data_IF_306531886522
#
_entry.id   IF_306531886522
#
_cell.length_a   1.000
_cell.length_b   1.000
_cell.length_c   1.000
_cell.angle_alpha   90.00
_cell.angle_beta   90.00
_cell.angle_gamma   90.00
#
_symmetry.space_group_name_H-M   'P 1'
#
loop_
_entity.id
_entity.type
_entity.pdbx_description
1 polymer ?
#
# COMPACT_ATOMS: atom_id res chain seq x y z
N UNK A 1 -11.84 -9.98 22.18
CA UNK A 1 -11.43 -8.42 21.78
C UNK A 1 -12.25 -7.95 20.55
N UNK A 2 -13.05 -6.58 21.18
CA UNK A 2 -13.51 -5.91 20.49
C UNK A 2 -13.26 -5.53 18.83
N UNK A 3 -14.46 -5.43 17.88
CA UNK A 3 -13.57 -5.25 16.24
C UNK A 3 -12.56 -3.86 16.62
N UNK A 4 -13.39 -3.07 17.33
CA UNK A 4 -12.58 -1.71 17.03
C UNK A 4 -11.42 -1.70 17.49
N UNK A 5 -10.99 -2.72 18.85
CA UNK A 5 -9.54 -3.07 19.35
C UNK A 5 -8.35 -3.35 18.35
N UNK A 6 -9.36 -4.17 17.50
CA UNK A 6 -8.87 -5.36 16.57
C UNK A 6 -8.11 -4.62 15.71
N UNK A 7 -9.26 -3.63 14.72
CA UNK A 7 -8.97 -2.49 14.01
C UNK A 7 -8.14 -1.71 14.16
N UNK A 8 -7.85 -1.40 15.41
CA UNK A 8 -6.78 0.24 15.75
C UNK A 8 -5.37 -0.86 16.16
N UNK A 9 -5.34 -1.98 16.84
CA UNK A 9 -4.24 -2.68 16.39
C UNK A 9 -3.52 -3.12 14.91
N UNK A 10 -4.79 -3.44 14.28
CA UNK A 10 -3.94 -3.80 12.95
C UNK A 10 -4.07 -2.31 11.98
N UNK A 11 -4.37 -1.53 12.81
CA UNK A 11 -3.63 0.34 11.97
C UNK A 11 -2.36 0.64 12.75
N UNK A 12 -2.15 0.04 13.91
CA UNK A 12 -0.75 0.69 14.70
C UNK A 12 0.21 -0.41 14.76
N UNK A 13 0.17 -1.65 13.93
CA UNK A 13 1.15 -2.26 13.42
C UNK A 13 1.98 -2.07 11.87
N UNK A 14 1.04 -1.77 11.02
CA UNK A 14 0.98 -1.01 10.02
C UNK A 14 2.09 0.24 9.78
N UNK A 15 1.53 0.64 11.12
CA UNK A 15 2.15 2.65 11.54
C UNK A 15 3.76 2.54 11.43
N UNK A 16 3.63 1.38 12.66
CA UNK A 16 5.20 1.93 12.57
C UNK A 16 6.27 1.15 11.65
N UNK A 17 5.57 0.12 10.66
CA UNK A 17 6.47 -0.38 9.43
C UNK A 17 6.50 0.64 8.25
N UNK A 18 4.87 1.18 7.91
CA UNK A 18 5.09 2.25 6.71
C UNK A 18 6.13 3.42 6.75
N UNK A 19 6.02 3.92 8.50
CA UNK A 19 6.57 5.08 9.17
C UNK A 19 8.46 4.99 8.67
N UNK A 20 8.55 3.64 9.55
CA UNK A 20 10.14 3.54 9.38
C UNK A 20 10.45 3.37 7.88
N UNK A 21 9.55 2.44 6.72
CA UNK A 21 10.08 2.31 5.43
C UNK A 21 10.02 3.79 4.63
N UNK A 22 8.79 4.54 5.32
CA UNK A 22 9.06 6.53 4.69
C UNK A 22 10.30 7.14 4.83
N UNK A 23 10.45 7.11 6.18
CA UNK A 23 11.63 7.57 7.31
C UNK A 23 12.88 6.97 6.59
N UNK A 24 13.52 6.07 6.12
CA UNK A 24 14.20 5.38 5.68
C UNK A 24 14.70 5.53 4.11
N UNK A 25 13.61 6.25 3.55
CA UNK A 25 13.40 6.92 1.84
C UNK A 25 14.32 8.00 2.13
N UNK A 26 13.21 8.72 2.66
CA UNK A 26 13.73 10.49 3.52
C UNK A 26 15.22 10.24 4.11
N UNK A 27 15.94 9.29 4.14
CA UNK A 27 17.46 9.57 4.88
C UNK A 27 16.64 9.95 6.43
N UNK A 28 16.03 10.58 7.45
CA UNK A 28 15.96 10.62 8.53
C UNK A 28 16.44 9.73 9.22
N UNK A 29 17.15 9.60 10.52
CA UNK A 29 18.10 8.93 11.55
C UNK A 29 17.18 8.29 12.22
N UNK A 30 16.38 7.09 12.07
CA UNK A 30 15.67 6.34 12.84
C UNK A 30 16.05 5.53 13.35
N UNK A 31 16.26 4.65 14.35
CA UNK A 31 16.64 3.40 14.77
C UNK A 31 16.30 2.48 13.41
N UNK A 32 17.49 1.77 12.85
CA UNK A 32 17.52 0.71 11.63
C UNK A 32 17.47 0.83 10.37
N UNK A 33 17.62 2.84 10.02
CA UNK A 33 17.75 3.17 8.62
C UNK A 33 19.29 3.30 8.45
N UNK A 34 20.25 3.45 9.10
CA UNK A 34 21.64 3.50 9.97
C UNK A 34 22.15 2.25 9.69
N UNK A 35 21.50 1.63 9.27
CA UNK A 35 22.40 0.34 8.64
C UNK A 35 23.43 0.20 7.25
N UNK A 36 24.36 -0.24 7.64
CA UNK A 36 25.15 -0.74 6.02
C UNK A 36 24.78 -1.33 4.99
N UNK A 37 25.12 -0.92 4.14
CA UNK A 37 24.36 -2.02 2.82
C UNK A 37 24.69 -2.61 2.60
N UNK A 38 23.34 -3.60 3.20
CA UNK A 38 23.88 -5.50 2.59
C UNK A 38 24.41 -6.27 1.30
N UNK A 39 25.49 -6.36 0.97
CA UNK A 39 25.45 -6.72 -0.51
C UNK A 39 24.95 -7.32 -0.73
N UNK A 40 24.03 -8.29 -0.30
CA UNK A 40 22.79 -9.05 -0.92
C UNK A 40 21.67 -8.66 -1.34
N UNK A 41 21.49 -7.18 -0.47
CA UNK A 41 20.15 -6.40 -1.06
C UNK A 41 20.31 -5.98 -2.59
N UNK A 42 21.83 -6.03 -3.04
CA UNK A 42 22.08 -5.61 -4.89
C UNK A 42 22.31 -6.82 -5.66
N UNK A 43 21.86 -7.85 -5.10
CA UNK A 43 22.78 -9.20 -5.61
C UNK A 43 23.66 -9.59 -5.96
N UNK A 44 24.66 -9.40 -4.75
CA UNK A 44 26.01 -9.41 -4.75
C UNK A 44 26.33 -10.59 -3.38
N UNK A 45 27.13 -11.57 -3.05
CA UNK A 45 27.33 -12.20 -2.65
C UNK A 45 27.77 -11.86 -0.90
N UNK A 46 26.67 -12.37 0.05
CA UNK A 46 27.28 -11.76 1.31
C UNK A 46 26.71 -12.82 2.27
N UNK A 47 26.56 -13.23 3.75
CA UNK A 47 26.04 -13.09 4.67
C UNK A 47 25.27 -12.78 5.40
N UNK A 48 25.01 -11.52 5.08
CA UNK A 48 24.21 -10.36 5.56
C UNK A 48 22.78 -10.60 5.27
N UNK A 49 21.69 -10.22 6.14
CA UNK A 49 20.05 -10.00 6.08
C UNK A 49 19.85 -8.95 5.30
N UNK A 50 19.52 -8.63 4.22
CA UNK A 50 18.95 -7.00 4.21
C UNK A 50 17.61 -6.48 4.91
N UNK A 51 17.51 -5.77 5.85
CA UNK A 51 17.00 -4.95 6.84
C UNK A 51 16.01 -3.61 6.04
N UNK A 52 15.94 -3.46 5.09
CA UNK A 52 15.35 -2.46 4.15
C UNK A 52 15.56 -1.11 4.99
N UNK A 53 17.45 -0.98 5.50
CA UNK A 53 17.61 0.37 5.71
C UNK A 53 18.16 1.35 4.24
N UNK A 54 18.08 2.70 5.03
CA UNK A 54 18.46 3.94 3.69
C UNK A 54 19.12 3.77 2.87
N UNK A 55 20.16 3.17 3.06
CA UNK A 55 21.36 2.59 2.09
C UNK A 55 21.04 1.58 0.90
N UNK A 56 20.15 0.29 1.95
CA UNK A 56 19.36 -0.88 1.11
C UNK A 56 18.39 -0.16 0.15
N UNK A 57 17.56 0.58 0.61
CA UNK A 57 16.24 1.08 -0.07
C UNK A 57 16.71 2.51 -1.08
N UNK A 58 18.10 2.91 -0.96
CA UNK A 58 17.92 3.98 -2.09
C UNK A 58 19.35 3.11 -3.48
N UNK A 59 20.00 1.99 -2.99
CA UNK A 59 20.69 1.22 -3.84
C UNK A 59 19.31 0.45 -4.57
N UNK A 60 18.52 -0.19 -3.68
CA UNK A 60 16.92 -0.75 -4.69
C UNK A 60 16.20 0.50 -5.89
N UNK A 61 16.23 1.81 -5.38
CA UNK A 61 15.82 2.43 -6.16
C UNK A 61 15.88 2.64 -7.38
N UNK A 62 17.73 2.96 -7.13
CA UNK A 62 18.68 3.06 -8.67
C UNK A 62 18.74 1.53 -9.49
N UNK A 63 18.88 0.79 -8.49
CA UNK A 63 19.51 -0.31 -9.20
C UNK A 63 18.21 -1.57 -9.84
N UNK A 64 16.67 -1.07 -8.99
CA UNK A 64 16.31 -2.04 -8.93
C UNK A 64 15.02 -1.31 -9.05
N UNK A 65 13.91 -0.55 -8.56
CA UNK A 65 13.02 -0.13 -8.61
C UNK A 65 12.83 0.66 -10.04
N UNK A 66 13.64 1.47 -10.40
CA UNK A 66 13.93 2.76 -11.56
C UNK A 66 13.94 1.55 -12.78
N UNK A 67 14.59 0.63 -12.92
CA UNK A 67 14.60 -0.65 -13.94
C UNK A 67 13.14 -1.33 -14.15
N UNK A 68 12.69 -1.85 -13.18
CA UNK A 68 11.24 -2.10 -13.52
C UNK A 68 10.40 -1.27 -13.42
N UNK A 69 10.27 -0.37 -12.89
CA UNK A 69 9.45 0.96 -13.37
C UNK A 69 9.28 1.49 -14.74
N UNK A 70 10.48 1.83 -15.17
CA UNK A 70 10.57 1.90 -16.93
C UNK A 70 10.36 1.05 -17.60
N UNK A 71 10.80 -0.46 -17.34
CA UNK A 71 10.38 -1.08 -18.33
C UNK A 71 8.49 -1.71 -18.24
N UNK A 72 7.97 -1.12 -17.21
CA UNK A 72 6.32 -1.39 -17.03
C UNK A 72 5.99 -0.08 -17.92
N UNK A 73 6.51 1.01 -17.87
CA UNK A 73 6.28 2.41 -18.74
C UNK A 73 6.38 2.12 -19.75
N UNK A 74 7.26 1.47 -20.47
CA UNK A 74 7.65 1.02 -21.87
C UNK A 74 6.59 0.14 -22.11
N UNK A 75 6.24 -1.08 -21.70
CA UNK A 75 5.28 -1.57 -21.89
C UNK A 75 3.92 -1.47 -22.11
N UNK A 76 3.33 -0.22 -21.48
CA UNK A 76 2.35 0.40 -21.64
C UNK A 76 2.52 1.81 -22.62
N UNK A 77 3.32 1.87 -23.08
CA UNK A 77 3.78 2.70 -24.00
C UNK A 77 3.08 4.58 -23.73
N UNK A 78 3.80 4.37 -22.09
CA UNK A 78 3.80 5.55 -21.38
C UNK A 78 5.42 6.03 -21.69
N UNK A 79 5.16 7.64 -22.28
CA UNK A 79 6.29 8.37 -22.23
C UNK A 79 6.64 8.95 -21.16
N UNK A 80 7.33 8.52 -19.90
CA UNK A 80 7.54 9.08 -18.34
C UNK A 80 8.73 8.32 -18.53
N UNK A 81 9.56 9.06 -17.57
CA UNK A 81 11.10 8.00 -17.46
C UNK A 81 10.88 8.54 -15.73
N UNK A 82 11.17 7.49 -15.43
CA UNK A 82 11.67 7.68 -13.58
C UNK A 82 12.56 7.18 -13.48
N UNK A 83 12.86 8.35 -12.69
CA UNK A 83 14.91 8.51 -12.00
C UNK A 83 14.98 8.35 -10.79
N UNK A 84 16.02 7.50 -10.39
CA UNK A 84 16.03 7.77 -9.02
C UNK A 84 17.73 7.28 -8.96
N UNK A 85 18.51 8.36 -8.18
CA UNK A 85 19.54 8.33 -8.47
C UNK A 85 20.28 9.54 -7.31
N UNK A 86 21.61 9.28 -6.62
CA UNK A 86 22.05 10.64 -6.28
C UNK A 86 21.79 11.69 -6.27
N UNK A 87 21.97 12.07 -7.96
CA UNK A 87 22.22 13.51 -8.52
C UNK A 87 20.36 13.48 -8.45
N UNK A 88 19.71 12.87 -9.04
CA UNK A 88 17.77 13.23 -8.94
C UNK A 88 17.92 13.39 -7.24
N UNK A 89 18.38 13.00 -6.13
CA UNK A 89 18.59 13.21 -5.48
C UNK A 89 17.38 12.09 -4.33
N UNK A 90 17.38 10.83 -5.25
CA UNK A 90 16.43 10.15 -4.94
C UNK A 90 14.83 9.94 -5.02
N UNK A 91 14.33 11.08 -6.02
CA UNK A 91 13.24 11.29 -6.21
C UNK A 91 12.18 10.27 -5.83
N UNK A 92 12.47 9.07 -6.29
CA UNK A 92 11.47 7.71 -6.93
C UNK A 92 11.25 7.36 -5.48
N UNK A 93 12.10 7.10 -4.91
CA UNK A 93 12.25 6.47 -3.13
C UNK A 93 11.73 7.65 -2.26
N UNK A 94 11.59 8.78 -2.64
CA UNK A 94 10.48 9.84 -1.99
C UNK A 94 9.63 9.87 -2.45
N UNK A 95 8.86 9.56 -3.44
CA UNK A 95 7.52 9.56 -3.61
C UNK A 95 7.05 8.36 -3.52
N UNK A 96 7.29 7.03 -3.60
CA UNK A 96 7.52 5.75 -2.58
C UNK A 96 7.10 5.74 -0.97
N UNK A 97 8.33 6.41 -0.53
CA UNK A 97 7.61 7.06 0.76
C UNK A 97 6.40 8.01 1.28
N UNK A 98 6.26 9.27 0.16
CA UNK A 98 5.48 9.54 0.77
C UNK A 98 3.88 9.10 0.47
N UNK A 99 4.13 8.19 -0.70
CA UNK A 99 2.35 7.32 -1.14
C UNK A 99 2.05 6.66 0.42
N UNK A 100 3.23 5.66 0.87
CA UNK A 100 3.10 5.28 2.40
C UNK A 100 2.87 5.75 3.23
N UNK A 101 3.73 7.14 3.26
CA UNK A 101 2.65 8.05 4.42
C UNK A 101 1.80 8.68 4.34
N UNK A 102 1.26 8.85 2.93
CA UNK A 102 -0.37 9.44 2.60
C UNK A 102 -1.31 8.18 2.99
N UNK A 103 -1.12 7.10 2.76
CA UNK A 103 -1.59 5.43 2.85
C UNK A 103 -1.88 5.21 4.27
N UNK A 104 -1.18 5.50 4.95
CA UNK A 104 -0.90 5.07 6.56
C UNK A 104 -2.02 6.42 7.12
N UNK A 105 -1.96 7.65 6.56
CA UNK A 105 -2.73 8.96 7.08
C UNK A 105 -4.17 8.75 6.86
N UNK A 106 -4.22 7.88 5.66
CA UNK A 106 -5.56 7.85 4.97
C UNK A 106 -6.14 6.30 5.83
N UNK A 107 -5.40 5.48 6.44
CA UNK A 107 -5.91 4.18 7.19
C UNK A 107 -7.00 5.33 8.41
N UNK A 108 -6.43 6.32 9.25
CA UNK A 108 -7.43 7.28 10.25
C UNK A 108 -8.50 8.06 9.74
N UNK A 109 -8.43 8.69 8.62
CA UNK A 109 -9.68 9.01 8.22
C UNK A 109 -10.64 8.43 7.07
N UNK A 110 -9.73 8.08 6.09
CA UNK A 110 -10.71 6.88 5.65
C UNK A 110 -10.42 5.80 4.86
N UNK A 111 -10.61 4.83 6.09
CA UNK A 111 -9.78 3.68 6.34
C UNK A 111 -9.41 2.58 4.89
N UNK A 112 -10.82 2.33 4.17
CA UNK A 112 -11.06 1.89 2.82
C UNK A 112 -9.87 2.17 1.75
N UNK A 113 -9.16 3.57 1.85
CA UNK A 113 -8.70 4.37 0.59
C UNK A 113 -7.41 4.32 1.59
N UNK A 114 -7.44 4.56 2.34
CA UNK A 114 -5.80 4.62 2.74
C UNK A 114 -5.64 2.54 2.45
N UNK A 115 -6.13 1.61 3.20
CA UNK A 115 -5.90 -0.16 3.52
C UNK A 115 -5.77 0.20 1.45
N UNK A 116 -6.25 0.58 0.39
CA UNK A 116 -6.24 0.11 -0.48
C UNK A 116 -5.07 0.48 -1.21
N UNK A 117 -4.37 2.22 -0.83
CA UNK A 117 -2.98 2.14 -1.57
C UNK A 117 -2.13 1.64 -0.97
N UNK A 118 -2.19 0.84 0.18
CA UNK A 118 -0.91 0.27 1.36
C UNK A 118 -0.97 -0.70 0.54
N UNK A 119 -2.25 -1.39 0.38
CA UNK A 119 -2.58 -2.63 -1.03
C UNK A 119 -1.84 -2.84 -1.80
N UNK A 120 -2.32 -1.84 -2.50
CA UNK A 120 -1.79 -1.35 -4.10
C UNK A 120 0.38 -1.17 -4.02
N UNK A 121 0.97 -0.52 -2.93
CA UNK A 121 2.17 -0.47 -2.69
C UNK A 121 2.55 -1.84 -2.28
N UNK A 122 2.20 -2.58 -1.72
CA UNK A 122 2.22 -3.95 -1.08
C UNK A 122 2.10 -4.72 -2.06
N UNK A 123 1.41 -4.92 -2.69
CA UNK A 123 1.18 -5.47 -4.08
C UNK A 123 2.91 -5.86 -4.63
N UNK A 124 2.92 -4.38 -5.25
CA UNK A 124 4.22 -3.75 -6.23
C UNK A 124 5.44 -4.27 -5.83
N UNK A 125 5.81 -4.24 -4.25
CA UNK A 125 6.93 -4.43 -3.11
C UNK A 125 6.94 -5.79 -3.44
N UNK A 126 5.66 -6.58 -3.46
CA UNK A 126 5.99 -8.54 -3.56
C UNK A 126 6.27 -8.89 -4.92
N UNK A 127 5.42 -8.43 -5.78
CA UNK A 127 5.85 -8.51 -6.78
C UNK A 127 7.32 -8.06 -7.41
N UNK A 128 8.08 -7.15 -7.11
CA UNK A 128 9.01 -6.28 -6.93
C UNK A 128 10.16 -7.77 -6.45
N UNK A 129 9.92 -7.79 -5.99
CA UNK A 129 10.66 -9.49 -4.71
C UNK A 129 10.90 -10.42 -5.40
N UNK A 130 9.27 -11.24 -6.06
CA UNK A 130 9.62 -12.34 -6.66
C UNK A 130 10.10 -12.50 -8.07
N UNK A 131 9.80 -10.98 -8.94
CA UNK A 131 10.31 -11.42 -10.07
C UNK A 131 11.39 -10.40 -10.51
N UNK A 132 12.31 -9.48 -9.99
CA UNK A 132 13.38 -8.71 -10.03
C UNK A 132 14.16 -9.68 -8.69
N UNK A 133 13.87 -10.00 -7.30
CA UNK A 133 15.31 -10.42 -6.73
C UNK A 133 15.16 -11.58 -6.49
N UNK A 134 14.25 -12.16 -7.13
CA UNK A 134 13.70 -13.59 -7.02
C UNK A 134 13.76 -14.41 -5.88
N UNK A 135 13.33 -13.08 -4.72
CA UNK A 135 13.02 -14.04 -3.29
C UNK A 135 12.10 -15.12 -3.42
N UNK A 136 12.40 -16.08 -2.43
CA UNK A 136 11.56 -17.42 -2.44
C UNK A 136 10.15 -16.46 -1.43
N UNK A 137 9.28 -16.94 -1.94
CA UNK A 137 7.67 -16.90 -0.90
C UNK A 137 8.39 -16.70 0.24
N UNK A 138 9.01 -17.53 1.11
CA UNK A 138 9.37 -17.44 2.40
C UNK A 138 10.01 -16.75 3.29
N UNK A 139 10.76 -15.99 2.00
CA UNK A 139 11.41 -14.84 2.64
C UNK A 139 10.75 -13.12 2.48
N UNK A 140 9.16 -13.40 2.59
CA UNK A 140 8.33 -11.82 2.35
C UNK A 140 7.46 -12.18 3.30
N UNK A 141 7.50 -12.56 4.62
CA UNK A 141 6.63 -12.91 5.74
C UNK A 141 6.37 -11.80 6.24
N UNK A 142 6.86 -10.77 6.18
CA UNK A 142 6.85 -9.34 6.22
C UNK A 142 5.44 -8.76 5.76
N UNK A 143 5.91 -8.76 4.34
CA UNK A 143 5.19 -8.19 3.25
C UNK A 143 3.67 -8.81 3.05
N UNK A 144 4.04 -10.05 3.31
CA UNK A 144 2.36 -10.56 3.06
C UNK A 144 2.10 -10.63 4.76
N UNK A 145 2.68 -10.36 5.92
CA UNK A 145 1.31 -9.79 7.11
C UNK A 145 0.90 -8.80 7.41
N UNK A 146 2.25 -7.37 6.37
CA UNK A 146 1.13 -6.16 6.22
C UNK A 146 -0.16 -6.44 4.92
N UNK A 147 0.26 -7.09 3.93
CA UNK A 147 -1.01 -7.40 3.02
C UNK A 147 -2.00 -8.06 3.79
N UNK A 148 -1.98 -8.78 4.72
CA UNK A 148 -3.16 -9.26 5.15
C UNK A 148 -3.83 -8.46 6.10
N UNK A 149 -2.78 -7.69 6.88
CA UNK A 149 -3.37 -6.24 7.59
C UNK A 149 -4.09 -5.47 6.99
N UNK A 150 -3.58 -5.14 5.89
CA UNK A 150 -4.56 -3.63 5.05
C UNK A 150 -5.37 -4.57 4.40
N UNK A 151 -6.04 -5.93 4.13
CA UNK A 151 -7.09 -7.06 3.49
C UNK A 151 -8.09 -6.87 4.55
N UNK A 152 -7.46 -7.15 6.12
CA UNK A 152 -7.98 -6.95 6.95
C UNK A 152 -8.80 -6.36 7.55
N UNK A 153 -8.30 -4.79 7.26
CA UNK A 153 -8.51 -3.58 7.79
C UNK A 153 -9.90 -3.13 6.25
N UNK A 154 -9.61 -3.54 5.50
CA UNK A 154 -10.77 -3.20 4.47
C UNK A 154 -11.74 -4.23 4.60
N UNK A 155 -11.95 -5.41 5.16
CA UNK A 155 -12.97 -6.25 5.61
C UNK A 155 -13.43 -5.44 6.80
N UNK A 156 -12.90 -5.15 7.39
CA UNK A 156 -13.60 -4.52 9.00
C UNK A 156 -13.90 -3.19 8.58
N UNK A 157 -13.71 -2.44 7.56
CA UNK A 157 -14.20 -1.00 7.92
C UNK A 157 -14.87 -0.68 6.57
N UNK A 158 -15.26 -1.90 5.79
CA UNK A 158 -16.10 -1.79 4.85
C UNK A 158 -17.62 -1.61 5.32
N UNK A 159 -18.26 -0.57 5.23
CA UNK A 159 -19.58 -0.53 5.45
C UNK A 159 -20.07 -1.48 4.74
N UNK A 160 -21.48 -2.38 4.85
CA UNK A 160 -22.00 -3.34 4.53
C UNK A 160 -22.51 -2.33 3.31
N UNK A 161 -22.26 -2.87 1.66
CA UNK A 161 -23.64 -2.51 1.04
C UNK A 161 -24.86 -2.39 1.41
N UNK A 162 -25.46 -0.97 1.95
CA UNK A 162 -26.71 -1.07 2.09
C UNK A 162 -27.24 -1.52 0.63
N UNK A 163 -27.77 -2.94 0.98
CA UNK A 163 -28.47 -4.22 0.03
C UNK A 163 -29.91 -2.75 -0.53
N UNK A 164 -29.11 -2.44 -1.97
CA UNK A 164 -30.11 -1.40 -2.67
C UNK A 164 -32.00 -1.62 -1.99
N UNK A 165 -32.43 -1.32 -1.05
CA UNK A 165 -33.84 -1.22 -1.05
C UNK A 165 -34.33 -1.00 -2.49
N UNK A 166 -35.15 -2.33 -3.16
CA UNK A 166 -35.24 -1.87 -4.15
C UNK A 166 -36.39 -1.35 -4.00
N UNK A 167 -37.01 -0.01 -3.73
CA UNK A 167 -38.27 0.55 -3.40
C UNK A 167 -39.52 -0.12 -4.38
N UNK A 168 -39.82 -1.44 -3.55
CA UNK A 168 -41.37 -1.65 -4.15
C UNK A 168 -41.81 -0.38 -4.32
N UNK A 169 -42.31 0.48 -5.65
CA UNK A 169 -43.34 0.74 -5.91
C UNK A 169 -44.99 0.56 -5.41
N UNK A 170 -45.03 1.17 -4.00
CA UNK A 170 -46.39 0.94 -3.51
C UNK A 170 -47.36 1.81 -4.24
N UNK A 171 -47.62 1.04 -5.19
CA UNK A 171 -49.03 2.03 -6.46
C UNK A 171 -50.27 2.27 -5.27
N UNK A 172 -50.19 3.57 -5.17
CA UNK A 172 -51.19 3.83 -3.73
C UNK A 172 -52.40 3.93 -4.44
N UNK A 173 -53.21 2.28 -4.02
CA UNK A 173 -55.03 2.27 -4.15
C UNK A 173 -55.60 3.59 -3.60
N UNK A 174 -56.23 3.85 -4.95
CA UNK A 174 -57.21 5.60 -4.75
C UNK A 174 -58.74 4.78 -4.94
N UNK A 175 -59.25 4.26 -3.53
CA UNK A 175 -60.53 4.09 -3.31
C UNK A 175 -61.15 5.29 -3.47
N UNK A 176 -62.65 5.10 -4.36
CA UNK A 176 -63.83 5.95 -4.15
C UNK A 176 -64.24 7.57 -4.10
N UNK A 177 -65.22 8.06 -4.69
CA UNK A 177 -66.03 8.67 -4.32
C UNK A 177 -67.07 8.61 -5.41
N UNK A 178 -68.44 8.13 -5.40
CA UNK A 178 -69.99 8.06 -5.96
C UNK A 178 -70.34 9.27 -5.65
N UNK A 179 -70.27 10.09 -6.63
CA UNK A 179 -71.12 11.32 -6.30
C UNK A 179 -72.60 11.01 -7.85
N UNK A 180 -73.78 11.37 -7.32
CA UNK A 180 -74.61 11.06 -7.96
C UNK A 180 -75.35 12.52 -7.77
N UNK A 181 -76.04 12.95 -8.70
CA UNK A 181 -77.20 14.59 -8.84
C UNK A 181 -76.81 15.32 -10.01
N UNK A 182 -76.96 15.42 -11.27
CA UNK A 182 -78.95 15.44 -11.19
C UNK A 182 -79.13 15.02 -12.68
#
# INVERSE_FOLDING_TARGET
MSRNVLVTVLRVLPLALYLRSAACKFGIPIAGCDGALCPVAVGKPGTCVPTANTLEQLAWCEHAWTPWANKLLSTVKLPIKVRCSAKDGYEFAKIIGALELLGYAALWTNPSQGATMLTVIMIGAIHFHMTFLKDPVGKLGIQFALLFASLAIMFLTGKPKKAQQVKKSASTRRSSSRKKRN
#
